data_IF_842704574993
#
_entry.id   IF_842704574993
#
_cell.length_a   1.000
_cell.length_b   1.000
_cell.length_c   1.000
_cell.angle_alpha   90.00
_cell.angle_beta   90.00
_cell.angle_gamma   90.00
#
_symmetry.space_group_name_H-M   'P 1'
#
loop_
_entity.id
_entity.type
_entity.pdbx_description
1 polymer ?
#
# COMPACT_ATOMS: atom_id res chain seq x y z
N UNK A 1 -19.25 -7.95 11.94
CA UNK A 1 -19.49 -6.87 10.46
C UNK A 1 -19.54 -8.29 9.72
N UNK A 2 -20.35 -8.52 9.05
CA UNK A 2 -20.42 -10.49 8.11
C UNK A 2 -19.56 -10.15 7.02
N UNK A 3 -18.84 -11.47 6.59
CA UNK A 3 -18.08 -11.15 5.05
C UNK A 3 -18.81 -10.70 3.90
N UNK A 4 -19.81 -10.47 3.82
CA UNK A 4 -20.70 -9.55 2.81
C UNK A 4 -20.93 -8.09 2.79
N UNK A 5 -20.37 -7.98 4.31
CA UNK A 5 -20.84 -6.43 4.23
C UNK A 5 -19.26 -5.71 4.76
N UNK A 6 -17.96 -6.65 4.78
CA UNK A 6 -16.42 -5.82 4.13
C UNK A 6 -16.37 -5.89 3.21
N UNK A 7 -17.14 -7.02 2.25
CA UNK A 7 -16.79 -6.82 0.70
C UNK A 7 -17.81 -5.54 -0.02
N UNK A 8 -18.82 -4.68 0.88
CA UNK A 8 -20.03 -4.06 0.23
C UNK A 8 -19.40 -2.49 1.34
N UNK A 9 -18.80 -2.62 1.78
CA UNK A 9 -17.31 -1.25 2.12
C UNK A 9 -16.83 -1.29 0.97
N UNK A 10 -17.39 -1.13 -0.20
CA UNK A 10 -16.82 -0.34 -1.42
C UNK A 10 -16.75 0.96 -0.58
N UNK A 11 -15.43 1.39 0.16
CA UNK A 11 -14.71 2.65 -0.02
C UNK A 11 -14.49 2.98 -1.37
N UNK A 12 -15.54 3.57 -1.41
CA UNK A 12 -15.57 4.41 -2.36
C UNK A 12 -14.57 5.44 -1.83
N UNK A 13 -13.53 5.75 -2.23
CA UNK A 13 -12.73 6.31 -1.95
C UNK A 13 -12.81 7.59 -2.01
N UNK A 14 -14.01 8.05 -2.04
CA UNK A 14 -14.69 9.25 -1.43
C UNK A 14 -15.30 9.86 -0.43
N UNK A 15 -15.78 8.48 0.69
CA UNK A 15 -16.14 8.59 1.33
C UNK A 15 -15.68 8.98 3.12
N UNK A 16 -14.42 8.38 3.27
CA UNK A 16 -13.70 7.57 4.28
C UNK A 16 -12.77 8.73 4.62
N UNK A 17 -11.96 9.40 4.15
CA UNK A 17 -10.55 9.78 4.44
C UNK A 17 -9.89 11.26 4.03
N UNK A 18 -9.78 11.90 5.04
CA UNK A 18 -9.05 13.51 5.09
C UNK A 18 -8.67 13.51 3.85
N UNK A 19 -9.24 15.05 4.00
CA UNK A 19 -8.60 16.22 2.70
C UNK A 19 -8.72 16.13 1.02
N UNK A 20 -8.42 17.01 0.37
CA UNK A 20 -8.19 16.92 -0.75
C UNK A 20 -7.55 16.12 -1.57
N UNK A 21 -7.27 14.99 -1.33
CA UNK A 21 -6.40 14.17 -1.99
C UNK A 21 -6.45 13.45 -3.31
N UNK A 22 -7.64 13.85 -3.69
CA UNK A 22 -8.42 13.33 -5.27
C UNK A 22 -8.33 14.43 -6.30
N UNK A 23 -7.83 15.99 -5.71
CA UNK A 23 -7.91 16.85 -6.36
C UNK A 23 -7.39 16.64 -7.71
N UNK A 24 -7.86 17.55 -8.45
CA UNK A 24 -7.24 17.24 -10.59
C UNK A 24 -6.18 18.26 -10.36
N UNK A 25 -5.53 19.33 -9.42
CA UNK A 25 -4.16 19.96 -9.12
C UNK A 25 -3.14 18.94 -8.71
N UNK A 26 -3.52 18.06 -8.22
CA UNK A 26 -2.65 17.52 -6.90
C UNK A 26 -1.33 16.39 -7.94
N UNK A 27 -0.33 16.90 -7.34
CA UNK A 27 1.13 16.21 -7.82
C UNK A 27 0.76 14.73 -7.63
N UNK A 28 1.27 13.72 -8.06
CA UNK A 28 1.35 12.38 -7.10
C UNK A 28 3.03 12.60 -7.21
N UNK A 29 3.57 12.19 -6.43
CA UNK A 29 5.00 12.15 -5.67
C UNK A 29 5.50 10.85 -6.05
N UNK A 30 4.62 9.90 -6.72
CA UNK A 30 5.15 8.39 -7.13
C UNK A 30 5.15 8.23 -8.44
N UNK A 31 4.43 8.79 -9.01
CA UNK A 31 4.23 8.48 -10.53
C UNK A 31 4.32 9.94 -11.29
N UNK A 32 3.82 11.11 -10.34
CA UNK A 32 3.93 12.20 -11.56
C UNK A 32 3.01 12.32 -11.96
N UNK A 33 1.56 11.90 -12.20
CA UNK A 33 0.83 11.95 -12.15
C UNK A 33 -0.69 12.72 -11.47
N UNK A 34 -1.39 14.18 -12.28
CA UNK A 34 -2.01 14.81 -11.82
C UNK A 34 -3.14 13.43 -10.85
N UNK A 35 -4.14 14.21 -9.84
CA UNK A 35 -5.88 14.06 -9.55
C UNK A 35 -5.22 12.64 -8.12
N UNK A 36 -4.30 12.84 -7.59
CA UNK A 36 -4.24 12.13 -6.65
C UNK A 36 -2.76 11.92 -5.51
N UNK A 37 -2.26 11.54 -4.39
CA UNK A 37 -1.48 11.65 -3.55
C UNK A 37 -1.04 10.33 -4.09
N UNK A 38 0.79 10.52 -3.85
CA UNK A 38 1.38 8.92 -3.72
C UNK A 38 0.61 8.16 -2.98
N UNK A 39 0.01 7.78 -1.36
CA UNK A 39 -0.35 7.18 -0.68
C UNK A 39 -2.14 6.55 -1.08
N UNK A 40 -2.27 7.11 -2.53
CA UNK A 40 -3.68 6.48 -3.34
C UNK A 40 -3.21 5.38 -5.06
N UNK A 41 -1.52 6.18 -4.95
CA UNK A 41 -1.10 5.52 -6.36
C UNK A 41 -0.89 4.05 -6.87
N UNK A 42 -1.37 3.99 -7.71
CA UNK A 42 -1.11 2.12 -8.46
C UNK A 42 -0.67 2.00 -9.06
N UNK A 43 0.66 2.67 -9.28
CA UNK A 43 1.94 2.64 -10.32
C UNK A 43 3.08 2.17 -8.92
N UNK A 44 3.49 0.98 -8.68
CA UNK A 44 4.70 0.69 -8.06
C UNK A 44 6.20 1.49 -8.74
N UNK A 45 7.00 1.48 -7.65
CA UNK A 45 8.82 1.46 -8.67
C UNK A 45 9.22 -0.23 -8.90
N UNK A 46 10.28 -0.09 -9.59
CA UNK A 46 10.93 -1.19 -10.02
C UNK A 46 11.12 -2.53 -9.08
N UNK A 47 10.88 -1.80 -7.84
CA UNK A 47 11.27 -3.05 -6.35
C UNK A 47 9.60 -3.51 -6.22
N UNK A 48 8.07 -2.80 -6.80
CA UNK A 48 6.99 -3.54 -6.87
C UNK A 48 6.84 -2.71 -5.08
N UNK A 49 7.19 -1.38 -4.82
CA UNK A 49 6.57 -0.87 -4.17
C UNK A 49 6.09 0.67 -4.24
N UNK A 50 5.43 1.23 -3.13
CA UNK A 50 5.53 2.88 -3.49
C UNK A 50 6.22 3.46 -2.69
N UNK A 51 7.47 4.34 -2.99
CA UNK A 51 8.01 4.84 -2.40
C UNK A 51 7.99 6.03 -1.96
N UNK A 52 8.52 6.49 -0.76
CA UNK A 52 8.00 7.86 0.08
C UNK A 52 7.13 7.52 1.41
N UNK A 53 6.50 9.07 1.55
CA UNK A 53 5.45 9.14 2.90
C UNK A 53 4.07 9.37 1.58
N UNK A 54 3.23 8.46 2.61
CA UNK A 54 1.90 8.65 1.88
C UNK A 54 1.28 9.63 2.87
N UNK A 55 1.49 10.16 3.61
CA UNK A 55 0.65 10.89 4.69
C UNK A 55 1.21 12.41 3.82
N UNK A 56 2.16 12.87 3.25
CA UNK A 56 2.65 13.76 3.53
C UNK A 56 2.31 13.73 1.41
N UNK A 57 2.48 12.87 0.52
CA UNK A 57 2.65 13.11 -0.35
C UNK A 57 4.09 13.73 -0.98
N UNK A 58 5.23 12.79 -0.48
CA UNK A 58 6.39 13.05 -0.24
C UNK A 58 7.05 12.47 -0.82
N UNK A 59 8.56 12.59 -1.09
CA UNK A 59 9.40 11.43 -1.37
C UNK A 59 10.88 11.96 -0.46
N UNK A 60 10.80 12.73 0.00
CA UNK A 60 11.87 13.58 1.15
C UNK A 60 12.25 12.91 2.47
N UNK A 61 10.76 12.16 3.04
CA UNK A 61 10.97 11.32 3.79
C UNK A 61 10.06 9.75 3.02
N UNK A 62 10.56 8.75 4.19
CA UNK A 62 9.57 7.51 3.76
C UNK A 62 8.30 7.56 4.76
N UNK A 63 7.59 6.54 5.10
CA UNK A 63 6.86 6.05 5.87
C UNK A 63 7.61 6.05 7.11
N UNK A 64 8.41 5.38 7.72
CA UNK A 64 9.00 4.93 8.95
C UNK A 64 9.80 6.53 9.39
N UNK A 65 10.31 7.02 8.68
CA UNK A 65 10.89 8.66 8.87
C UNK A 65 10.13 9.16 8.96
N UNK A 66 8.53 9.35 8.68
CA UNK A 66 7.31 10.14 9.15
C UNK A 66 6.90 10.03 10.52
N UNK A 67 7.03 12.12 11.28
CA UNK A 67 6.98 12.39 12.79
C UNK A 67 5.55 12.19 12.77
N UNK A 68 4.74 11.99 11.88
CA UNK A 68 3.21 12.47 12.08
C UNK A 68 2.79 10.68 12.36
N UNK A 69 3.47 10.23 11.07
CA UNK A 69 2.85 8.15 11.60
C UNK A 69 3.68 8.04 12.70
N UNK A 70 4.84 8.05 13.34
CA UNK A 70 4.97 8.02 14.08
C UNK A 70 4.36 7.99 15.55
N UNK A 71 3.62 9.31 15.69
CA UNK A 71 2.26 9.19 16.30
C UNK A 71 1.02 8.89 16.17
N UNK A 72 0.74 8.64 14.98
CA UNK A 72 -0.77 7.62 14.44
C UNK A 72 -0.80 6.76 15.59
N UNK A 73 -2.58 6.87 15.53
CA UNK A 73 -3.05 5.64 16.29
C UNK A 73 -3.01 3.90 15.12
N UNK A 74 -3.17 3.50 15.84
CA UNK A 74 -3.16 2.06 15.35
C UNK A 74 -4.00 1.88 14.14
N UNK A 75 -5.22 2.04 14.54
CA UNK A 75 -6.85 2.56 13.27
C UNK A 75 -5.80 3.58 11.78
N UNK A 76 -5.19 4.59 12.52
CA UNK A 76 -4.72 5.44 11.35
C UNK A 76 -3.79 5.09 10.71
N UNK A 77 -2.71 4.05 11.32
CA UNK A 77 -1.69 3.20 10.64
C UNK A 77 -2.23 1.88 9.40
N UNK A 78 -3.11 1.60 9.90
CA UNK A 78 -3.89 0.36 9.69
C UNK A 78 -5.00 1.14 8.00
N UNK A 79 -5.33 2.36 8.44
CA UNK A 79 -5.89 2.98 7.31
C UNK A 79 -5.04 3.60 6.17
N UNK A 80 -3.94 4.10 6.26
CA UNK A 80 -2.87 4.48 5.64
C UNK A 80 -2.26 3.50 4.84
N UNK A 81 -1.66 2.45 5.55
CA UNK A 81 -0.87 1.30 4.67
C UNK A 81 -2.04 0.00 4.39
N UNK A 82 -2.58 -0.45 4.99
CA UNK A 82 -3.46 -0.95 4.46
C UNK A 82 -5.36 -0.74 3.88
N UNK A 83 -6.04 0.07 4.10
CA UNK A 83 -7.33 0.35 4.16
C UNK A 83 -7.21 0.86 2.80
N UNK A 84 -6.81 2.12 2.12
CA UNK A 84 -5.92 2.98 1.19
C UNK A 84 -5.23 2.16 0.05
N UNK A 85 -4.92 0.70 0.86
CA UNK A 85 -3.57 0.07 -0.31
C UNK A 85 -4.68 -1.45 -0.72
N UNK A 86 -6.00 -1.79 -0.18
CA UNK A 86 -6.45 -2.77 -0.93
C UNK A 86 -5.96 -2.73 -2.46
N UNK A 87 -5.84 -4.01 -2.71
CA UNK A 87 -5.46 -4.44 -4.67
C UNK A 87 -4.73 -2.97 -5.06
N UNK A 88 -3.44 -2.82 -4.44
CA UNK A 88 -2.63 -2.41 -4.51
C UNK A 88 -1.12 -2.26 -4.00
N UNK A 89 -0.24 -1.81 -4.74
CA UNK A 89 1.21 -2.47 -4.44
C UNK A 89 1.35 -1.56 -2.83
N UNK A 90 1.85 -2.23 -2.02
CA UNK A 90 2.66 -1.83 -0.70
C UNK A 90 3.40 -0.79 -0.75
N UNK A 91 3.02 0.16 0.32
CA UNK A 91 4.03 1.20 0.53
C UNK A 91 5.27 0.60 1.30
N UNK A 92 6.60 1.32 0.93
CA UNK A 92 7.88 0.75 1.18
C UNK A 92 7.89 0.75 2.74
N UNK A 93 8.15 -0.02 3.36
CA UNK A 93 8.28 0.07 5.00
C UNK A 93 9.22 -0.86 5.81
N UNK A 94 9.74 -0.82 6.60
CA UNK A 94 11.00 -1.54 7.23
C UNK A 94 10.56 -2.28 8.18
N UNK A 95 8.89 -2.54 8.31
CA UNK A 95 7.76 -3.33 8.77
C UNK A 95 6.73 -3.78 8.01
N UNK A 96 6.19 -5.38 7.93
CA UNK A 96 5.42 -5.60 7.01
C UNK A 96 4.60 -5.38 7.28
N UNK A 97 3.51 -4.70 6.53
CA UNK A 97 2.12 -4.63 6.86
C UNK A 97 1.16 -5.46 7.59
N UNK A 98 1.68 -7.23 7.49
CA UNK A 98 1.01 -7.79 7.85
C UNK A 98 1.23 -7.55 9.67
N UNK A 99 2.13 -7.21 10.09
CA UNK A 99 2.35 -6.84 11.45
C UNK A 99 1.26 -5.63 12.22
N UNK A 100 0.84 -4.68 11.40
CA UNK A 100 -0.31 -4.39 11.82
C UNK A 100 -2.01 -5.29 11.88
N UNK A 101 -2.35 -6.01 10.85
CA UNK A 101 -2.75 -6.77 11.02
C UNK A 101 -2.69 -7.72 12.11
N UNK A 102 -2.38 -8.15 12.58
CA UNK A 102 -1.22 -9.00 14.04
C UNK A 102 -1.75 -8.04 14.71
N UNK A 103 -1.07 -7.08 15.22
CA UNK A 103 -1.73 -5.75 15.81
C UNK A 103 -3.24 -5.87 16.22
N UNK A 104 -4.20 -5.68 15.60
CA UNK A 104 -5.29 -5.40 15.24
C UNK A 104 -5.88 -7.02 15.63
N UNK A 105 -6.04 -7.83 14.96
CA UNK A 105 -6.56 -8.80 16.10
C UNK A 105 -6.07 -8.91 17.68
N UNK A 106 -5.24 -8.25 17.65
CA UNK A 106 -4.81 -8.76 19.34
C UNK A 106 -5.95 -7.23 20.18
N UNK A 107 -5.90 -6.14 19.41
CA UNK A 107 -7.18 -5.40 19.94
C UNK A 107 -8.31 -5.38 19.89
N UNK A 108 -9.02 -6.33 19.02
CA UNK A 108 -10.42 -6.82 18.50
C UNK A 108 -10.69 -5.64 17.34
N UNK A 109 -9.62 -5.31 16.79
CA UNK A 109 -10.17 -3.80 15.66
C UNK A 109 -9.72 -4.61 14.25
N UNK A 110 -10.02 -6.02 14.25
CA UNK A 110 -9.97 -6.85 12.60
C UNK A 110 -10.21 -6.52 11.88
N UNK A 111 -11.83 -5.59 11.93
CA UNK A 111 -13.05 -4.96 11.11
C UNK A 111 -12.29 -4.26 10.09
N UNK A 112 -11.35 -4.24 10.25
CA UNK A 112 -10.10 -3.17 9.10
C UNK A 112 -9.79 -3.75 8.31
N UNK A 113 -9.12 -4.79 8.61
CA UNK A 113 -8.17 -5.54 8.01
C UNK A 113 -8.76 -7.01 7.51
N UNK A 114 -9.96 -7.04 6.96
CA UNK A 114 -10.83 -7.81 6.38
C UNK A 114 -10.93 -7.59 4.77
N UNK A 115 -10.72 -8.38 3.98
CA UNK A 115 -11.36 -8.53 2.13
C UNK A 115 -9.55 -8.74 1.63
N UNK A 116 -9.84 -8.43 0.02
CA UNK A 116 -8.92 -8.44 -0.51
C UNK A 116 -7.68 -7.25 0.27
N UNK A 117 -6.53 -8.03 0.61
CA UNK A 117 -5.67 -6.76 1.06
C UNK A 117 -4.59 -6.10 0.12
N UNK A 118 -3.58 -5.82 0.97
CA UNK A 118 -2.34 -4.81 0.06
C UNK A 118 -1.70 -5.66 -0.58
N UNK A 119 -1.24 -5.52 -2.20
CA UNK A 119 -0.58 -6.76 -2.66
C UNK A 119 1.09 -7.32 -2.14
N UNK A 120 1.07 -8.07 -2.40
CA UNK A 120 2.75 -8.71 -2.26
C UNK A 120 3.68 -8.50 -3.04
N UNK A 121 4.79 -8.16 -3.01
CA UNK A 121 5.62 -7.57 -3.83
C UNK A 121 5.54 -8.43 -5.07
N UNK A 122 5.89 -9.82 -5.26
CA UNK A 122 6.17 -10.72 -5.97
C UNK A 122 4.84 -10.42 -7.19
N UNK A 123 3.35 -10.31 -6.50
CA UNK A 123 2.09 -9.98 -7.18
C UNK A 123 2.32 -8.58 -8.04
N UNK A 124 3.28 -7.71 -6.94
CA UNK A 124 3.45 -6.43 -8.03
C UNK A 124 4.63 -6.53 -9.20
N UNK A 125 5.10 -7.38 -8.70
CA UNK A 125 6.87 -7.35 -9.94
C UNK A 125 6.11 -8.58 -10.92
N UNK A 126 5.10 -9.49 -11.00
CA UNK A 126 4.49 -10.25 -12.14
C UNK A 126 3.63 -9.27 -12.89
N UNK A 127 3.06 -8.03 -12.60
CA UNK A 127 2.83 -7.27 -13.60
C UNK A 127 3.50 -6.31 -14.06
N UNK A 128 4.38 -5.91 -13.25
CA UNK A 128 5.62 -5.20 -14.11
C UNK A 128 5.99 -5.66 -14.98
N UNK A 129 6.40 -7.12 -14.89
CA UNK A 129 6.98 -7.70 -15.58
C UNK A 129 6.27 -8.05 -16.91
N UNK A 130 5.56 -8.85 -16.75
CA UNK A 130 4.05 -8.74 -17.74
C UNK A 130 3.90 -8.19 -18.91
N UNK A 131 2.99 -8.53 -19.74
CA UNK A 131 2.51 -7.88 -20.76
C UNK A 131 2.00 -6.29 -20.04
N UNK A 132 2.28 -5.23 -21.19
CA UNK A 132 1.72 -3.39 -20.70
C UNK A 132 0.26 -3.39 -20.86
N UNK A 133 -0.64 -4.39 -21.50
CA UNK A 133 -2.16 -4.05 -21.57
C UNK A 133 -2.58 -5.09 -20.25
N UNK A 134 -1.71 -5.62 -19.45
CA UNK A 134 -1.96 -6.07 -18.03
C UNK A 134 -1.90 -5.21 -16.82
N UNK A 135 -1.19 -4.33 -17.03
CA UNK A 135 -0.54 -3.17 -15.79
C UNK A 135 -1.48 -2.12 -15.94
N UNK A 136 -2.48 -2.32 -14.81
CA UNK A 136 -3.80 -1.61 -14.28
C UNK A 136 -3.66 0.02 -14.07
N UNK A 137 -2.08 0.70 -13.58
CA UNK A 137 -1.77 1.91 -13.50
C UNK A 137 -2.24 2.62 -14.89
N UNK A 138 -2.33 2.19 -16.11
CA UNK A 138 -2.08 2.59 -17.50
C UNK A 138 -2.98 3.51 -17.53
N UNK A 139 -4.66 2.79 -17.21
CA UNK A 139 -5.52 2.91 -17.74
C UNK A 139 -6.38 3.63 -15.99
N UNK A 140 -6.46 3.24 -14.77
CA UNK A 140 -6.83 3.33 -13.95
C UNK A 140 -7.33 5.12 -13.35
N UNK A 141 -8.53 5.22 -13.53
CA UNK A 141 -8.95 6.63 -13.66
C UNK A 141 -9.08 7.19 -11.49
N UNK A 142 -8.03 7.41 -10.90
CA UNK A 142 -8.52 7.67 -9.36
C UNK A 142 -9.14 8.36 -9.17
N UNK A 143 -10.21 8.50 -8.02
CA UNK A 143 -10.68 8.96 -7.22
C UNK A 143 -12.56 8.94 -8.39
N UNK A 144 -12.11 7.77 -9.11
CA UNK A 144 -13.39 7.70 -9.90
C UNK A 144 -13.67 6.15 -10.21
N UNK A 145 -12.92 5.84 -10.20
CA UNK A 145 -12.76 4.17 -10.57
C UNK A 145 -13.21 3.86 -9.12
N UNK A 146 -13.71 2.22 -8.97
CA UNK A 146 -13.65 1.35 -7.57
C UNK A 146 -12.30 0.41 -7.54
N UNK A 147 -11.82 0.34 -6.59
CA UNK A 147 -10.94 0.13 -6.39
C UNK A 147 -10.91 -2.08 -6.22
N UNK A 148 -11.76 -2.40 -6.04
CA UNK A 148 -12.65 -3.75 -6.61
C UNK A 148 -12.21 -4.31 -8.56
N UNK A 149 -11.74 -2.76 -8.74
CA UNK A 149 -11.68 -3.25 -10.40
C UNK A 149 -10.42 -3.60 -10.71
N UNK A 150 -9.43 -3.56 -9.81
CA UNK A 150 -7.88 -3.52 -9.63
C UNK A 150 -7.68 -5.34 -9.37
N UNK A 151 -6.67 -6.11 -10.23
CA UNK A 151 -6.84 -7.05 -9.74
C UNK A 151 -6.35 -7.45 -8.27
N UNK A 152 -6.76 -8.68 -7.89
CA UNK A 152 -6.67 -9.09 -6.53
C UNK A 152 -5.32 -10.53 -6.42
N UNK A 153 -4.87 -9.72 -5.72
CA UNK A 153 -3.48 -11.08 -5.24
C UNK A 153 -3.93 -12.40 -4.60
N UNK A 154 -3.96 -13.00 -4.95
CA UNK A 154 -4.52 -14.71 -4.14
C UNK A 154 -4.06 -14.60 -3.24
N UNK A 155 -2.59 -14.33 -2.77
CA UNK A 155 -1.74 -14.78 -1.44
C UNK A 155 -2.58 -13.64 -0.14
N UNK A 156 -3.08 -12.35 -0.68
CA UNK A 156 -3.99 -11.79 0.51
C UNK A 156 -5.36 -11.32 0.42
N UNK A 157 -6.10 -12.60 0.21
CA UNK A 157 -7.59 -12.64 -0.44
C UNK A 157 -8.24 -13.89 0.92
N UNK A 158 -7.47 -13.87 1.94
CA UNK A 158 -7.76 -14.69 3.10
C UNK A 158 -8.47 -14.31 3.98
N UNK A 159 -9.08 -14.68 5.07
CA UNK A 159 -8.91 -14.02 6.59
C UNK A 159 -8.26 -13.31 7.23
N UNK A 160 -8.01 -11.89 7.67
CA UNK A 160 -6.70 -11.72 8.40
C UNK A 160 -6.09 -12.51 9.64
N UNK A 161 -6.68 -13.33 10.51
CA UNK A 161 -6.17 -14.53 11.24
C UNK A 161 -5.55 -15.88 10.48
N UNK A 162 -5.50 -15.97 9.03
CA UNK A 162 -4.70 -16.96 8.21
C UNK A 162 -3.95 -16.03 7.68
N UNK A 163 -4.34 -14.35 7.18
CA UNK A 163 -2.91 -14.13 6.57
C UNK A 163 -1.81 -13.85 7.40
N UNK A 164 -2.07 -13.38 9.13
CA UNK A 164 -1.20 -13.50 9.33
C UNK A 164 -0.11 -15.05 9.79
N UNK A 165 -0.65 -16.03 9.82
CA UNK A 165 0.02 -17.53 9.67
C UNK A 165 0.88 -17.63 8.28
N UNK A 166 0.66 -16.82 6.74
CA UNK A 166 1.26 -16.53 5.87
C UNK A 166 2.93 -15.98 5.98
N UNK A 167 3.94 -17.40 6.52
CA UNK A 167 5.44 -16.58 6.70
C UNK A 167 5.60 -15.59 5.63
N UNK A 168 4.80 -15.85 4.09
CA UNK A 168 5.36 -15.38 3.28
C UNK A 168 5.32 -13.43 3.41
N UNK A 169 4.65 -12.97 4.00
CA UNK A 169 3.96 -11.88 4.69
C UNK A 169 4.86 -10.80 5.54
N UNK A 170 5.13 -11.73 6.35
CA UNK A 170 6.04 -11.65 7.24
C UNK A 170 7.57 -11.21 6.29
N UNK A 171 7.74 -11.48 5.25
CA UNK A 171 8.94 -11.47 4.21
C UNK A 171 9.12 -10.44 3.78
N UNK A 172 7.61 -9.98 3.29
CA UNK A 172 7.57 -8.80 2.60
C UNK A 172 7.67 -7.58 3.28
N UNK A 173 9.26 -7.58 3.98
CA UNK A 173 9.83 -5.96 4.36
C UNK A 173 10.74 -5.73 3.31
N UNK A 174 10.81 -4.06 2.81
CA UNK A 174 11.49 -3.46 2.62
C UNK A 174 13.10 -3.75 3.23
N UNK A 175 13.39 -4.53 2.70
CA UNK A 175 15.40 -4.62 2.96
C UNK A 175 15.97 -3.07 1.87
N UNK A 176 16.27 -2.32 2.49
CA UNK A 176 17.00 -1.42 1.59
C UNK A 176 18.35 -1.38 0.97
N UNK A 177 18.49 -1.59 -0.55
CA UNK A 177 19.55 -2.09 -1.05
C UNK A 177 20.77 -1.37 -0.20
N UNK A 178 21.90 -2.22 0.44
CA UNK A 178 23.18 -1.96 1.06
C UNK A 178 23.41 -0.34 -0.18
N UNK A 179 23.78 0.81 0.24
CA UNK A 179 24.72 1.79 -0.22
C UNK A 179 25.90 1.12 -0.51
N UNK A 180 26.07 1.00 -1.81
CA UNK A 180 27.53 0.99 -2.51
C UNK A 180 28.47 0.81 -1.59
N UNK A 181 29.34 -0.26 -0.96
CA UNK A 181 30.66 0.18 -0.57
C UNK A 181 31.14 1.50 -1.68
N UNK A 182 32.09 2.11 -1.59
CA UNK A 182 32.97 3.36 -1.87
C UNK A 182 34.04 2.23 -2.57
N UNK A 183 34.12 1.86 -3.66
CA UNK A 183 35.38 1.60 -3.87
C UNK A 183 36.46 1.88 -3.27
N UNK A 184 37.30 1.28 -2.03
CA UNK A 184 38.02 1.62 -1.95
C UNK A 184 39.33 1.78 -2.71
N UNK A 185 39.93 2.66 -3.05
CA UNK A 185 41.18 3.37 -4.06
C UNK A 185 41.97 3.15 -3.15
N UNK A 186 43.12 1.62 -3.14
CA UNK A 186 43.82 1.44 -2.32
C UNK A 186 45.28 1.63 -3.60
N UNK A 187 46.04 2.33 -2.95
CA UNK A 187 47.07 2.87 -3.62
C UNK A 187 48.49 1.62 -4.46
#
# INVERSE_FOLDING_TARGET
>A
MRKEEAALNEVTTIQSLEGNRFHEDNVCNQCGHFGHWLGDCVFPDDSGYIKGCPVHNSKDHSWDDCPDARKMSLERKIMYLILRRRNKPAIQSNRPWIALVKAALQQGSEEYCWGPSVWTQEFAMEIIQGPKANQPWLDFNYGRQLISTLPKDPETMDDPGILVEKRLLWDQVHKPFPKGGEPGHSF
#
